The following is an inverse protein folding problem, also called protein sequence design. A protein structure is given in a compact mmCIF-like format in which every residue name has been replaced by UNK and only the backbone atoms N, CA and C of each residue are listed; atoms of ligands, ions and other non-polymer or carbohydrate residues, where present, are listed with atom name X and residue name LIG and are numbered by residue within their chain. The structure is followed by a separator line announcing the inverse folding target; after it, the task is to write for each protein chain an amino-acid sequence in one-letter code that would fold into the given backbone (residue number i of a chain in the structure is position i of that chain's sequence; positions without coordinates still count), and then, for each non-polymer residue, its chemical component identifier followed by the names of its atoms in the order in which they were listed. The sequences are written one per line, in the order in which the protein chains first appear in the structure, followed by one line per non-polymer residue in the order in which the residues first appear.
data_IF_264645196100
#
_entry.id   IF_264645196100
#
_cell.length_a   1.000
_cell.length_b   1.000
_cell.length_c   1.000
_cell.angle_alpha   90.00
_cell.angle_beta   90.00
_cell.angle_gamma   90.00
#
_symmetry.space_group_name_H-M   'P 1'
#
loop_
_entity.id
_entity.type
_entity.pdbx_description
1 polymer ?
#
# COMPACT_ATOMS: atom_id res chain seq x y z
N UNK A 1 17.20 22.72 -13.41
CA UNK A 1 15.74 23.05 -12.72
C UNK A 1 14.78 23.65 -13.18
N UNK A 2 13.88 23.55 -14.53
CA UNK A 2 12.95 24.14 -14.89
C UNK A 2 12.12 24.14 -14.09
N UNK A 3 12.07 25.39 -13.39
CA UNK A 3 10.14 25.53 -12.84
C UNK A 3 9.72 25.99 -13.66
N UNK A 4 8.59 24.88 -13.90
CA UNK A 4 7.15 24.74 -14.03
C UNK A 4 6.76 25.71 -13.05
N UNK A 5 6.69 27.16 -14.35
CA UNK A 5 5.40 28.06 -13.80
C UNK A 5 4.00 27.59 -14.55
N UNK A 6 3.19 26.75 -13.15
CA UNK A 6 2.18 26.55 -13.31
C UNK A 6 1.28 27.61 -13.15
N UNK A 7 0.36 28.06 -14.10
CA UNK A 7 -0.57 28.59 -13.83
C UNK A 7 -1.36 29.34 -12.53
N UNK A 8 -0.83 30.00 -11.74
CA UNK A 8 -2.24 30.02 -10.59
C UNK A 8 -3.03 30.37 -10.33
N UNK A 9 -3.92 29.01 -10.07
CA UNK A 9 -5.27 28.46 -10.41
C UNK A 9 -6.23 30.05 -9.73
N UNK A 10 -7.25 30.65 -10.76
CA UNK A 10 -7.65 31.61 -10.36
C UNK A 10 -9.18 31.54 -9.37
N UNK A 11 -9.31 30.42 -9.22
CA UNK A 11 -10.45 29.96 -8.05
C UNK A 11 -9.87 30.04 -7.14
N UNK A 12 -8.65 30.30 -6.62
CA UNK A 12 -8.58 30.33 -5.43
C UNK A 12 -8.33 31.99 -5.07
N UNK A 13 -9.40 32.91 -4.16
CA UNK A 13 -9.25 34.48 -3.87
C UNK A 13 -9.25 34.26 -2.44
N UNK A 14 -8.81 35.93 -2.32
CA UNK A 14 -8.89 36.32 -1.18
C UNK A 14 -10.50 36.49 -0.81
N UNK A 15 -10.69 36.33 0.81
CA UNK A 15 -11.83 35.93 1.49
C UNK A 15 -12.63 37.31 1.43
N UNK A 16 -11.78 38.61 1.01
CA UNK A 16 -12.82 39.55 0.72
C UNK A 16 -13.38 40.13 -0.66
N UNK A 17 -12.47 39.26 -1.33
CA UNK A 17 -12.70 39.57 -3.28
C UNK A 17 -14.18 37.78 -3.09
N UNK A 18 -14.36 36.99 -2.28
CA UNK A 18 -14.99 36.09 -2.34
C UNK A 18 -16.22 36.81 -1.89
N UNK A 19 -16.47 38.03 -0.59
CA UNK A 19 -17.41 38.72 -0.35
C UNK A 19 -18.04 39.35 -1.58
N UNK A 20 -17.03 40.41 -2.16
CA UNK A 20 -17.55 41.18 -3.29
C UNK A 20 -18.04 40.15 -4.15
N UNK A 21 -17.44 38.95 -4.90
CA UNK A 21 -17.97 38.38 -6.17
C UNK A 21 -19.41 37.86 -5.53
N UNK A 22 -20.10 37.49 -4.21
CA UNK A 22 -20.91 36.38 -3.67
C UNK A 22 -21.87 37.77 -3.66
N UNK A 23 -21.92 39.54 -3.30
CA UNK A 23 -22.91 40.00 -3.60
C UNK A 23 -22.97 40.62 -5.08
N UNK A 24 -22.21 40.76 -5.93
CA UNK A 24 -22.26 40.89 -7.32
C UNK A 24 -23.00 39.83 -8.28
N UNK A 25 -22.57 38.62 -8.10
CA UNK A 25 -23.44 37.54 -8.67
C UNK A 25 -25.07 37.51 -7.75
N UNK A 26 -24.75 37.67 -6.58
CA UNK A 26 -26.43 37.87 -5.97
C UNK A 26 -27.40 38.87 -6.66
N UNK A 27 -26.75 39.94 -7.06
CA UNK A 27 -27.46 41.40 -7.61
C UNK A 27 -27.54 40.93 -9.39
N UNK A 28 -27.45 39.35 -9.99
CA UNK A 28 -27.51 38.97 -11.18
C UNK A 28 -28.29 37.99 -11.22
N UNK A 29 -28.77 37.56 -10.08
CA UNK A 29 -29.78 36.80 -9.38
C UNK A 29 -29.29 35.44 -9.18
N UNK A 30 -28.01 34.75 -9.25
CA UNK A 30 -27.78 33.54 -9.01
C UNK A 30 -27.52 33.23 -7.37
N UNK A 31 -27.86 31.76 -7.48
CA UNK A 31 -28.00 31.15 -5.64
C UNK A 31 -26.66 30.91 -5.34
N UNK A 32 -26.50 31.31 -4.52
CA UNK A 32 -24.65 31.21 -3.90
C UNK A 32 -24.69 30.44 -2.84
N UNK A 33 -24.25 28.98 -3.12
CA UNK A 33 -23.75 28.19 -2.35
C UNK A 33 -22.54 28.13 -1.47
N UNK A 34 -22.45 27.94 -0.10
CA UNK A 34 -21.19 27.74 0.51
C UNK A 34 -20.96 26.04 1.07
N UNK A 35 -19.77 26.10 1.44
CA UNK A 35 -19.29 24.82 1.84
C UNK A 35 -18.14 24.79 2.58
N UNK A 36 -18.05 24.66 3.89
CA UNK A 36 -16.59 25.03 4.75
C UNK A 36 -15.95 23.34 5.42
N UNK A 37 -14.97 23.61 5.37
CA UNK A 37 -14.23 22.57 5.64
C UNK A 37 -12.77 22.32 5.73
N UNK A 38 -12.22 21.60 6.75
CA UNK A 38 -10.17 21.54 6.67
C UNK A 38 -9.87 21.23 5.39
N UNK A 39 -10.57 19.62 4.95
CA UNK A 39 -9.79 19.92 3.77
C UNK A 39 -8.44 18.85 3.78
N UNK A 40 -7.79 18.19 4.85
CA UNK A 40 -6.51 17.91 5.57
C UNK A 40 -6.31 17.17 4.56
N UNK A 41 -6.90 15.93 4.21
CA UNK A 41 -6.12 14.95 3.38
C UNK A 41 -7.55 14.53 2.66
N UNK A 42 -7.30 14.80 1.56
CA UNK A 42 -8.71 14.70 -0.04
C UNK A 42 -8.77 13.10 0.32
N UNK A 43 -10.25 13.21 0.16
CA UNK A 43 -10.87 11.57 0.03
C UNK A 43 -12.16 11.56 -0.78
N UNK A 44 -12.58 10.41 -1.47
CA UNK A 44 -13.76 10.65 -1.91
C UNK A 44 -15.32 11.00 -1.62
N UNK A 45 -15.34 10.84 0.10
CA UNK A 45 -16.36 11.26 0.54
C UNK A 45 -15.98 13.00 0.89
N UNK A 46 -14.77 14.23 0.55
CA UNK A 46 -15.10 15.45 0.17
C UNK A 46 -15.29 15.43 -1.40
N UNK A 47 -14.77 14.76 -2.02
CA UNK A 47 -15.29 15.00 -3.42
C UNK A 47 -16.75 14.81 -3.69
N UNK A 48 -17.63 14.16 -3.03
CA UNK A 48 -18.40 13.83 -3.53
C UNK A 48 -19.62 14.86 -2.51
N UNK A 49 -19.13 15.22 -1.22
CA UNK A 49 -20.11 16.36 -0.49
C UNK A 49 -19.45 17.44 -1.34
N UNK A 50 -18.57 17.87 -2.09
CA UNK A 50 -18.48 18.86 -2.99
C UNK A 50 -19.56 18.95 -4.16
N UNK A 51 -19.69 17.88 -4.99
CA UNK A 51 -20.65 17.66 -6.21
C UNK A 51 -21.94 17.28 -5.89
N UNK A 52 -22.04 17.08 -4.29
CA UNK A 52 -23.60 17.61 -3.82
C UNK A 52 -23.94 18.79 -3.61
N UNK A 53 -22.64 19.42 -2.89
CA UNK A 53 -23.42 21.11 -2.31
C UNK A 53 -23.17 21.81 -3.56
N UNK A 54 -22.74 21.76 -5.13
CA UNK A 54 -22.83 22.15 -6.35
C UNK A 54 -24.18 22.13 -6.50
N UNK A 55 -24.55 21.17 -6.41
CA UNK A 55 -25.77 21.06 -6.96
C UNK A 55 -27.14 21.78 -6.25
N UNK A 56 -26.41 22.76 -5.43
CA UNK A 56 -27.62 23.23 -4.85
C UNK A 56 -27.76 24.83 -5.29
N UNK A 57 -26.94 25.01 -6.04
CA UNK A 57 -27.38 26.29 -6.48
C UNK A 57 -26.51 26.63 -7.48
N UNK A 58 -26.47 27.71 -8.45
CA UNK A 58 -25.63 28.43 -9.45
C UNK A 58 -24.16 28.14 -9.02
N UNK A 59 -23.24 28.75 -7.87
CA UNK A 59 -21.66 29.16 -7.73
C UNK A 59 -21.66 28.62 -6.36
N UNK A 60 -20.56 27.74 -6.07
CA UNK A 60 -20.62 27.31 -4.97
C UNK A 60 -18.26 27.72 -4.44
N UNK A 61 -19.07 28.65 -3.12
CA UNK A 61 -17.76 29.13 -2.74
C UNK A 61 -17.35 28.07 -1.41
N UNK A 62 -16.06 27.94 -1.47
CA UNK A 62 -15.82 26.97 -0.58
C UNK A 62 -14.91 27.44 0.36
N UNK A 63 -15.06 27.56 1.92
CA UNK A 63 -14.24 27.89 2.64
C UNK A 63 -13.49 27.19 3.54
N UNK A 64 -12.25 27.04 3.19
CA UNK A 64 -11.24 26.41 4.02
C UNK A 64 -10.81 26.91 5.39
N UNK A 65 -10.67 26.09 6.00
CA UNK A 65 -10.27 26.42 6.95
C UNK A 65 -8.62 27.09 7.37
N UNK A 66 -8.12 27.95 7.77
CA UNK A 66 -6.53 27.97 7.73
C UNK A 66 -5.75 27.04 8.87
N UNK A 67 -4.62 26.44 8.74
CA UNK A 67 -3.68 26.72 9.51
C UNK A 67 -3.94 26.55 11.02
N UNK A 68 -3.63 28.09 11.35
CA UNK A 68 -4.53 28.46 12.46
C UNK A 68 -5.81 27.81 13.16
N UNK A 69 -6.66 27.87 12.63
CA UNK A 69 -7.99 27.28 12.93
C UNK A 69 -7.76 25.98 13.07
N UNK A 70 -7.38 24.94 11.95
CA UNK A 70 -6.95 23.79 12.48
C UNK A 70 -6.10 23.31 13.98
N UNK A 71 -5.10 23.95 13.89
CA UNK A 71 -4.65 23.83 14.89
C UNK A 71 -5.36 24.13 16.26
N UNK A 72 -6.21 25.01 16.55
CA UNK A 72 -6.83 25.62 17.68
C UNK A 72 -8.38 24.77 18.03
N UNK A 73 -8.66 24.03 17.06
CA UNK A 73 -9.93 23.21 17.63
C UNK A 73 -9.81 21.41 16.96
N UNK A 74 -8.87 20.88 16.74
CA UNK A 74 -8.22 19.30 16.20
C UNK A 74 -7.39 19.39 17.07
N UNK A 75 -6.09 19.78 16.37
CA UNK A 75 -4.48 19.65 17.40
C UNK A 75 -3.34 20.36 17.37
N UNK A 76 -2.78 20.49 17.86
CA UNK A 76 -1.35 21.32 17.62
C UNK A 76 -0.82 20.29 16.29
N UNK A 77 -1.06 19.54 16.17
CA UNK A 77 -0.44 18.21 15.15
C UNK A 77 -1.22 18.06 13.66
N UNK A 78 -1.88 18.57 13.70
CA UNK A 78 -3.12 18.92 12.82
C UNK A 78 -3.13 20.43 11.66
N UNK A 79 -3.21 20.95 10.53
CA UNK A 79 -3.26 20.14 9.15
C UNK A 79 -1.68 19.62 9.54
N UNK A 80 -1.85 17.87 8.10
CA UNK A 80 -0.81 17.41 7.60
C UNK A 80 -0.69 18.20 6.77
N UNK A 81 -1.53 18.63 5.74
CA UNK A 81 -1.17 19.35 4.72
C UNK A 81 -1.45 21.05 4.75
N UNK A 82 -0.68 22.07 4.74
CA UNK A 82 -0.86 23.09 4.44
C UNK A 82 -1.91 24.04 3.73
N UNK A 83 -2.02 24.78 4.50
CA UNK A 83 -3.59 25.39 3.92
C UNK A 83 -3.66 25.98 2.50
N UNK A 84 -2.84 26.27 1.91
CA UNK A 84 -2.33 26.91 -0.19
C UNK A 84 -2.58 25.31 -0.40
N UNK A 85 -1.98 24.75 0.13
CA UNK A 85 -2.17 23.27 -1.38
C UNK A 85 -3.07 22.80 -0.92
N UNK A 86 -4.30 22.64 0.33
CA UNK A 86 -5.53 22.62 0.99
C UNK A 86 -6.35 23.08 -0.30
N UNK A 87 -6.48 24.07 -0.39
CA UNK A 87 -7.09 25.10 -1.41
C UNK A 87 -6.88 24.90 -2.62
N UNK A 88 -5.36 24.81 -3.06
CA UNK A 88 -5.78 24.43 -4.48
C UNK A 88 -5.85 23.46 -4.72
N UNK A 89 -5.79 22.21 -4.13
CA UNK A 89 -6.60 20.86 -4.38
C UNK A 89 -8.08 21.01 -4.24
N UNK A 90 -8.61 21.51 -3.50
CA UNK A 90 -10.30 21.58 -3.28
C UNK A 90 -10.37 22.78 -4.60
N UNK A 91 -9.78 23.92 -5.15
CA UNK A 91 -10.12 24.05 -6.38
C UNK A 91 -10.27 23.81 -7.24
N UNK A 92 -9.61 22.26 -7.74
CA UNK A 92 -9.23 21.48 -8.17
C UNK A 92 -10.19 20.49 -9.00
N UNK A 93 -11.64 20.30 -7.76
CA UNK A 93 -12.47 19.80 -7.93
C UNK A 93 -13.79 20.58 -8.66
N UNK A 94 -14.38 18.95 -9.88
CA UNK A 94 -15.13 19.96 -9.95
C UNK A 94 -16.51 20.61 -9.61
N UNK A 95 -16.71 21.52 -9.64
CA UNK A 95 -17.92 22.06 -9.28
C UNK A 95 -17.86 23.14 -8.51
N UNK A 96 -16.87 23.13 -8.18
CA UNK A 96 -15.92 24.08 -7.03
C UNK A 96 -15.90 25.40 -8.10
N UNK A 97 -16.38 26.63 -7.46
CA UNK A 97 -16.43 28.00 -8.57
C UNK A 97 -15.41 28.93 -7.59
N UNK A 98 -15.11 29.11 -6.58
CA UNK A 98 -14.30 29.88 -5.41
C UNK A 98 -13.61 29.25 -4.71
N UNK A 99 -12.44 29.40 -3.93
CA UNK A 99 -11.96 28.72 -2.73
C UNK A 99 -11.62 30.13 -2.25
N UNK A 100 -11.71 29.86 -0.95
CA UNK A 100 -11.22 31.00 0.45
C UNK A 100 -10.68 30.01 1.50
N UNK A 101 -9.69 30.45 2.15
CA UNK A 101 -8.94 30.57 3.27
C UNK A 101 -9.71 31.26 4.48
N UNK A 102 -10.13 31.17 5.55
CA UNK A 102 -10.43 31.55 6.23
C UNK A 102 -9.82 30.99 7.71
N UNK A 103 -9.92 32.28 8.91
CA UNK A 103 -8.51 31.90 9.76
C UNK A 103 -9.73 31.64 11.48
N UNK A 104 -10.84 31.83 11.03
CA UNK A 104 -11.60 31.97 12.49
C UNK A 104 -12.25 30.17 12.87
N UNK A 105 -12.41 29.91 13.75
CA UNK A 105 -12.91 28.59 14.32
C UNK A 105 -14.07 28.23 13.32
N UNK A 106 -14.64 28.68 13.64
CA UNK A 106 -16.28 29.11 12.82
C UNK A 106 -16.90 29.91 11.85
N UNK A 107 -17.14 29.65 10.64
CA UNK A 107 -17.13 30.41 9.16
C UNK A 107 -18.64 31.20 9.58
N UNK A 108 -18.71 31.39 10.97
CA UNK A 108 -20.24 32.56 11.26
C UNK A 108 -20.08 33.90 10.38
N UNK A 109 -18.68 34.52 10.99
CA UNK A 109 -18.62 35.71 10.65
C UNK A 109 -18.53 36.08 8.69
N UNK A 110 -18.20 35.18 8.31
CA UNK A 110 -18.00 35.06 7.01
C UNK A 110 -18.89 35.05 6.62
N UNK A 111 -20.11 33.87 6.94
CA UNK A 111 -21.63 33.61 6.32
C UNK A 111 -22.19 34.74 6.51
N UNK A 112 -22.12 35.40 7.61
CA UNK A 112 -22.82 36.85 7.90
C UNK A 112 -21.95 37.94 6.77
N UNK A 113 -21.08 37.71 5.92
CA UNK A 113 -20.80 38.93 5.26
C UNK A 113 -21.32 38.67 3.90
N UNK A 114 -21.15 37.26 3.37
CA UNK A 114 -21.79 36.56 2.00
C UNK A 114 -23.00 36.43 1.86
N UNK A 115 -23.52 35.76 3.25
CA UNK A 115 -25.13 35.82 3.11
C UNK A 115 -25.49 34.76 1.87
N UNK A 116 -25.35 33.42 1.84
CA UNK A 116 -25.54 32.48 1.15
C UNK A 116 -26.42 31.90 0.87
N UNK A 117 -27.45 31.96 -0.04
CA UNK A 117 -28.58 31.55 0.10
C UNK A 117 -28.94 29.66 0.59
N UNK A 118 -27.75 28.83 0.36
CA UNK A 118 -27.69 27.48 0.43
C UNK A 118 -25.97 27.53 1.73
N UNK A 119 -26.10 27.33 2.51
CA UNK A 119 -24.82 26.62 3.83
C UNK A 119 -25.01 24.85 2.98
N UNK A 120 -24.23 24.55 3.11
CA UNK A 120 -23.76 23.34 2.89
C UNK A 120 -23.04 22.87 4.23
N UNK A 121 -23.44 21.51 4.88
CA UNK A 121 -22.91 20.87 6.08
C UNK A 121 -22.89 19.57 6.75
N UNK A 122 -21.26 19.11 6.10
CA UNK A 122 -22.14 17.76 7.48
C UNK A 122 -22.69 16.62 8.28
N UNK A 123 -23.16 15.69 7.36
CA UNK A 123 -24.05 14.86 8.92
C UNK A 123 -23.76 15.08 9.98
N UNK A 124 -22.51 14.93 10.10
CA UNK A 124 -22.02 14.95 11.50
C UNK A 124 -22.39 16.14 12.58
N UNK A 125 -22.45 17.33 11.81
CA UNK A 125 -23.46 18.57 12.58
C UNK A 125 -24.38 18.69 12.40
N UNK A 126 -25.52 18.04 10.99
CA UNK A 126 -26.67 18.08 10.83
C UNK A 126 -27.52 19.51 10.64
N UNK A 127 -28.78 19.35 10.95
CA UNK A 127 -29.46 21.18 10.79
C UNK A 127 -28.98 21.80 11.69
N UNK A 128 -28.90 21.44 12.93
CA UNK A 128 -28.83 22.43 14.15
C UNK A 128 -27.46 22.91 14.38
N UNK A 129 -26.56 23.04 13.30
CA UNK A 129 -25.36 23.45 13.09
C UNK A 129 -24.84 24.79 13.62
N UNK A 130 -23.69 25.47 14.03
CA UNK A 130 -23.75 26.79 14.70
C UNK A 130 -23.74 27.80 13.72
N UNK A 131 -23.90 27.38 12.45
CA UNK A 131 -24.00 28.68 11.30
C UNK A 131 -25.66 28.57 11.02
N UNK A 132 -26.15 27.79 11.41
CA UNK A 132 -27.78 27.75 11.02
C UNK A 132 -28.39 29.15 11.49
N UNK A 133 -28.19 29.49 12.81
CA UNK A 133 -29.21 30.87 13.24
C UNK A 133 -28.51 32.43 12.09
N UNK A 134 -27.08 32.28 11.83
CA UNK A 134 -26.45 33.41 11.09
C UNK A 134 -27.19 32.77 9.51
N UNK A 135 -27.11 32.04 8.83
CA UNK A 135 -27.63 31.55 7.49
C UNK A 135 -28.83 31.80 7.42
N UNK A 136 -29.85 31.64 7.99
CA UNK A 136 -31.08 31.23 8.30
C UNK A 136 -32.08 33.27 8.49
N UNK A 137 -31.36 33.76 9.32
CA UNK A 137 -31.67 35.42 9.70
C UNK A 137 -30.74 36.13 8.61
N UNK A 138 -30.31 35.54 7.42
CA UNK A 138 -29.85 35.91 6.02
C UNK A 138 -30.84 35.99 5.30
N UNK A 139 -31.78 34.95 5.56
CA UNK A 139 -33.09 34.82 4.40
C UNK A 139 -32.33 33.50 3.61
N UNK A 140 -31.11 32.50 4.10
CA UNK A 140 -30.76 31.55 3.53
C UNK A 140 -31.43 30.12 4.23
N UNK A 141 -31.20 29.25 3.67
CA UNK A 141 -31.36 27.88 4.71
C UNK A 141 -29.61 27.13 4.95
N UNK A 142 -29.67 25.76 5.49
CA UNK A 142 -28.86 24.45 5.92
C UNK A 142 -29.54 23.64 4.74
N UNK A 143 -28.31 22.84 4.12
CA UNK A 143 -28.27 21.66 3.26
C UNK A 143 -27.52 20.75 3.66
N UNK A 144 -28.01 19.74 4.51
CA UNK A 144 -27.13 18.74 5.16
C UNK A 144 -26.75 17.59 4.54
N UNK A 145 -24.97 17.66 4.03
CA UNK A 145 -24.88 16.98 2.71
C UNK A 145 -24.56 14.98 3.30
N UNK A 146 -25.14 14.22 2.28
CA UNK A 146 -25.73 12.83 2.71
C UNK A 146 -23.94 12.58 2.79
N UNK A 147 -24.13 11.38 4.02
CA UNK A 147 -22.97 10.66 4.63
C UNK A 147 -21.99 9.64 4.19
N UNK A 148 -21.07 9.84 3.37
CA UNK A 148 -20.56 8.49 2.78
C UNK A 148 -19.98 7.63 4.27
N UNK A 149 -20.40 6.79 3.82
CA UNK A 149 -19.99 5.84 5.37
C UNK A 149 -18.40 5.38 5.08
N UNK A 150 -18.12 5.24 5.65
CA UNK A 150 -15.97 4.92 5.64
C UNK A 150 -14.97 5.86 4.83
N UNK A 151 -15.68 6.80 4.95
CA UNK A 151 -14.81 7.69 4.49
C UNK A 151 -14.14 9.09 5.72
N UNK A 152 -13.19 8.86 6.17
CA UNK A 152 -12.69 10.24 7.06
C UNK A 152 -10.95 10.25 7.03
N UNK A 153 -10.71 11.10 7.28
CA UNK A 153 -9.46 11.45 7.63
C UNK A 153 -8.68 10.95 8.43
N UNK A 154 -9.71 10.95 9.74
CA UNK A 154 -8.90 10.27 10.76
C UNK A 154 -8.70 8.88 10.99
N UNK A 155 -9.56 7.90 9.99
CA UNK A 155 -9.76 6.47 9.88
C UNK A 155 -8.46 6.47 8.61
N UNK A 156 -8.09 7.20 7.79
CA UNK A 156 -7.02 7.18 6.32
C UNK A 156 -5.87 7.05 7.21
N UNK A 157 -5.74 8.21 8.42
CA UNK A 157 -4.27 8.22 9.06
C UNK A 157 -4.41 6.73 9.71
N UNK A 158 -5.12 6.68 10.98
CA UNK A 158 -4.87 5.41 11.70
C UNK A 158 -4.68 4.52 10.54
N UNK A 159 -5.50 3.81 9.58
CA UNK A 159 -4.88 2.79 8.19
C UNK A 159 -3.39 3.17 7.76
N UNK A 160 -2.52 4.05 7.68
CA UNK A 160 -1.47 4.47 7.63
C UNK A 160 -0.82 4.43 8.50
N UNK A 161 -0.72 4.75 9.82
CA UNK A 161 -0.55 4.34 11.10
C UNK A 161 -0.05 2.64 11.06
N UNK A 162 -1.44 1.62 11.22
CA UNK A 162 -1.76 0.89 11.60
C UNK A 162 -0.88 -0.42 10.24
N UNK A 163 -0.22 0.29 9.01
CA UNK A 163 0.03 -0.30 8.28
C UNK A 163 1.81 0.02 8.35
N UNK A 164 1.95 0.72 8.45
CA UNK A 164 3.48 1.13 8.56
C UNK A 164 4.01 0.89 10.66
N UNK A 165 2.95 0.83 11.60
CA UNK A 165 3.71 -0.02 12.54
C UNK A 165 3.30 -0.73 12.99
N UNK A 166 3.14 -1.92 11.97
CA UNK A 166 3.04 -3.72 11.85
C UNK A 166 4.42 -3.93 11.12
N UNK A 167 5.19 -4.71 11.47
CA UNK A 167 6.63 -4.87 11.03
C UNK A 167 6.01 -5.85 9.89
N UNK A 168 6.99 -5.59 8.78
CA UNK A 168 6.59 -6.50 7.69
C UNK A 168 6.87 -7.72 7.88
N UNK A 169 6.00 -9.18 7.54
CA UNK A 169 5.96 -10.46 7.75
C UNK A 169 7.48 -10.25 6.46
N UNK A 170 8.26 -10.80 6.82
CA UNK A 170 9.65 -11.36 6.14
C UNK A 170 9.75 -12.88 5.94
N UNK A 171 9.98 -13.42 5.00
CA UNK A 171 10.48 -14.19 3.94
C UNK A 171 11.89 -14.74 3.80
N UNK A 172 12.11 -16.02 4.59
CA UNK A 172 13.40 -16.48 3.76
C UNK A 172 12.86 -17.65 2.38
N UNK A 173 12.65 -17.54 0.92
CA UNK A 173 12.55 -18.75 0.25
C UNK A 173 13.58 -19.41 -0.42
N UNK A 174 13.30 -20.31 -0.05
CA UNK A 174 14.56 -21.55 -0.50
C UNK A 174 14.03 -22.11 -2.07
N UNK A 175 14.84 -22.65 -2.50
CA UNK A 175 14.87 -23.77 -3.39
C UNK A 175 15.22 -24.84 -2.57
N UNK A 176 14.66 -26.04 -3.23
CA UNK A 176 15.02 -27.72 -2.70
C UNK A 176 16.21 -28.50 -2.97
N UNK A 177 16.07 -28.57 -4.05
CA UNK A 177 17.30 -29.43 -5.22
C UNK A 177 18.34 -28.38 -5.57
N UNK A 178 20.09 -28.83 -4.87
CA UNK A 178 21.35 -28.07 -5.02
C UNK A 178 21.22 -26.87 -3.93
N UNK A 179 20.33 -26.80 -3.50
CA UNK A 179 20.03 -25.60 -2.39
C UNK A 179 19.90 -25.79 -1.01
N UNK A 180 19.01 -27.25 -0.59
CA UNK A 180 18.85 -27.82 0.42
C UNK A 180 19.51 -28.95 0.77
N UNK A 181 19.47 -29.76 -0.51
CA UNK A 181 19.71 -31.43 -0.57
C UNK A 181 20.47 -31.50 -2.00
N UNK A 182 21.53 -32.25 -1.68
CA UNK A 182 22.19 -32.91 -3.11
C UNK A 182 21.50 -33.25 -4.44
N UNK A 183 21.78 -33.16 -5.58
CA UNK A 183 20.79 -33.16 -6.71
C UNK A 183 21.95 -33.67 -7.78
N UNK A 184 22.80 -34.23 -7.68
CA UNK A 184 23.86 -34.80 -8.52
C UNK A 184 23.67 -35.72 -9.43
N UNK A 185 22.78 -36.94 -8.90
CA UNK A 185 21.99 -37.85 -9.64
C UNK A 185 20.48 -37.61 -10.11
N UNK A 186 20.55 -36.33 -10.62
CA UNK A 186 18.98 -36.16 -10.67
C UNK A 186 17.88 -35.52 -10.04
N UNK A 187 16.54 -36.37 -10.44
CA UNK A 187 15.37 -36.25 -9.57
C UNK A 187 15.47 -36.86 -8.29
N UNK A 188 15.49 -36.13 -7.08
CA UNK A 188 15.68 -36.58 -5.93
C UNK A 188 14.46 -36.91 -5.07
N UNK A 189 13.78 -37.88 -5.37
CA UNK A 189 11.96 -38.16 -4.99
C UNK A 189 12.26 -39.49 -3.97
N UNK A 190 13.55 -39.86 -3.47
CA UNK A 190 13.39 -41.38 -2.74
C UNK A 190 14.17 -41.18 -1.37
N UNK A 191 13.66 -41.46 -0.52
CA UNK A 191 13.90 -41.21 1.41
C UNK A 191 16.12 -41.32 0.96
N UNK A 192 16.10 -42.39 0.42
CA UNK A 192 17.62 -43.44 0.40
C UNK A 192 18.33 -42.22 -0.59
N UNK A 193 17.98 -41.26 -1.31
CA UNK A 193 18.66 -40.90 -2.50
C UNK A 193 18.79 -39.43 -1.82
N UNK A 194 18.15 -38.83 -0.62
CA UNK A 194 18.23 -37.52 0.13
C UNK A 194 19.24 -37.34 0.77
N UNK A 195 20.28 -36.65 0.70
CA UNK A 195 21.27 -36.13 1.56
C UNK A 195 21.22 -34.52 1.60
N UNK A 196 21.04 -34.21 2.98
CA UNK A 196 21.28 -32.83 3.44
C UNK A 196 22.95 -32.59 3.09
N UNK A 197 22.73 -31.12 2.21
CA UNK A 197 24.14 -30.33 1.70
C UNK A 197 24.75 -29.71 2.87
N UNK A 198 26.17 -29.96 3.39
CA UNK A 198 27.06 -29.48 4.72
C UNK A 198 26.33 -27.46 4.91
N UNK A 199 26.23 -27.61 5.74
CA UNK A 199 25.74 -26.39 6.84
C UNK A 199 24.18 -25.73 6.74
N UNK A 200 23.80 -26.77 6.16
CA UNK A 200 21.93 -26.59 5.22
C UNK A 200 21.39 -26.18 6.55
N UNK A 201 21.72 -27.51 7.70
CA UNK A 201 20.80 -27.39 8.90
C UNK A 201 21.32 -26.58 9.74
N UNK A 202 22.27 -25.97 10.27
CA UNK A 202 22.79 -25.26 10.78
C UNK A 202 22.17 -23.78 10.59
N UNK A 203 22.27 -23.43 9.13
CA UNK A 203 22.23 -22.66 8.80
C UNK A 203 20.54 -22.53 9.16
N UNK A 204 19.63 -23.34 8.54
CA UNK A 204 17.90 -23.14 8.94
C UNK A 204 17.87 -23.31 10.15
N UNK A 205 18.65 -23.74 11.26
CA UNK A 205 18.29 -23.50 12.91
C UNK A 205 18.48 -22.22 13.18
N UNK A 206 19.35 -21.58 12.71
CA UNK A 206 19.79 -19.99 12.50
C UNK A 206 18.45 -18.95 11.97
N UNK A 207 18.15 -19.07 10.93
CA UNK A 207 17.11 -18.88 10.30
C UNK A 207 15.52 -19.44 11.22
N UNK A 208 15.77 -20.13 11.84
CA UNK A 208 14.35 -20.41 12.72
C UNK A 208 14.35 -19.93 14.05
N UNK A 209 15.25 -19.22 14.78
CA UNK A 209 15.53 -18.27 15.81
C UNK A 209 15.14 -16.82 15.18
N UNK A 210 14.75 -16.59 14.29
CA UNK A 210 14.60 -14.89 13.44
C UNK A 210 12.90 -14.91 13.53
N UNK A 211 12.49 -13.89 13.29
CA UNK A 211 10.83 -13.79 12.66
C UNK A 211 10.79 -13.93 10.80
N UNK A 212 11.87 -14.42 10.35
CA UNK A 212 11.63 -14.77 8.84
C UNK A 212 10.49 -16.29 9.25
N UNK A 213 9.75 -15.92 7.85
CA UNK A 213 9.37 -17.06 7.27
C UNK A 213 10.26 -17.90 6.90
N UNK A 214 10.17 -19.24 6.64
CA UNK A 214 10.83 -20.20 5.94
C UNK A 214 10.29 -21.22 5.15
N UNK A 215 10.36 -20.82 3.80
CA UNK A 215 9.38 -21.19 2.56
C UNK A 215 10.23 -21.57 1.83
N UNK A 216 10.04 -23.23 1.56
CA UNK A 216 10.17 -24.07 0.33
C UNK A 216 9.66 -24.05 -1.16
N UNK A 217 10.76 -23.43 -2.03
CA UNK A 217 9.87 -23.53 -3.44
C UNK A 217 10.90 -23.77 -4.41
N UNK A 218 10.09 -25.27 -4.34
CA UNK A 218 10.84 -26.40 -5.71
C UNK A 218 9.79 -26.59 -7.25
N UNK A 219 10.95 -26.37 -8.30
CA UNK A 219 10.64 -26.91 -9.27
C UNK A 219 10.59 -28.56 -9.60
N UNK A 220 9.14 -29.48 -9.60
CA UNK A 220 9.20 -30.68 -9.82
C UNK A 220 8.56 -31.29 -10.88
N UNK A 221 9.32 -31.04 -11.92
CA UNK A 221 9.07 -31.77 -13.06
C UNK A 221 9.03 -32.76 -13.58
N UNK A 222 9.50 -33.48 -12.91
CA UNK A 222 9.50 -35.00 -12.52
C UNK A 222 8.30 -35.72 -12.58
N UNK A 223 7.33 -34.97 -11.96
CA UNK A 223 6.10 -35.10 -11.76
C UNK A 223 5.37 -35.37 -13.16
N UNK A 224 5.29 -33.90 -13.66
CA UNK A 224 4.87 -33.86 -15.09
C UNK A 224 5.58 -34.88 -16.25
N UNK A 225 6.55 -35.02 -16.25
CA UNK A 225 7.45 -35.94 -16.72
C UNK A 225 7.11 -37.26 -16.58
N UNK A 226 6.34 -38.26 -15.90
CA UNK A 226 6.25 -39.19 -15.60
C UNK A 226 7.35 -39.97 -14.93
N UNK A 227 8.58 -39.10 -14.22
CA UNK A 227 9.49 -40.17 -13.91
C UNK A 227 9.40 -41.11 -12.44
N UNK A 228 8.33 -40.24 -11.74
CA UNK A 228 7.69 -40.35 -10.52
C UNK A 228 6.69 -39.96 -10.20
N UNK A 229 5.94 -40.58 -9.44
CA UNK A 229 4.36 -40.43 -8.88
C UNK A 229 4.55 -39.45 -7.89
N UNK A 230 3.63 -38.29 -7.60
CA UNK A 230 3.25 -37.22 -6.75
C UNK A 230 3.15 -37.72 -5.04
N UNK A 231 2.81 -38.77 -5.14
CA UNK A 231 2.90 -40.04 -3.85
C UNK A 231 4.37 -40.36 -2.96
N UNK A 232 5.07 -39.69 -4.19
CA UNK A 232 6.64 -40.21 -3.99
C UNK A 232 6.78 -39.22 -3.05
N UNK A 233 6.87 -37.73 -4.21
CA UNK A 233 6.85 -36.28 -3.97
C UNK A 233 6.93 -36.32 -2.05
N UNK A 234 5.07 -36.82 -2.06
CA UNK A 234 4.20 -36.30 -0.95
C UNK A 234 5.24 -36.98 0.63
N UNK A 235 5.71 -38.29 0.44
CA UNK A 235 6.25 -39.09 1.51
C UNK A 235 7.63 -38.04 1.68
N UNK A 236 8.64 -38.13 0.32
CA UNK A 236 10.05 -37.54 0.96
C UNK A 236 9.85 -36.08 1.87
N UNK A 237 8.64 -35.57 0.76
CA UNK A 237 8.51 -34.36 1.40
C UNK A 237 7.88 -34.17 3.24
N UNK A 238 7.38 -35.04 3.49
CA UNK A 238 6.83 -35.42 4.85
C UNK A 238 8.36 -36.12 5.39
N UNK A 239 8.75 -36.80 4.82
CA UNK A 239 10.23 -37.56 6.04
C UNK A 239 11.35 -35.89 6.14
N UNK A 240 11.35 -34.93 4.68
CA UNK A 240 12.50 -34.00 4.93
C UNK A 240 11.66 -32.89 6.47
N UNK A 241 10.14 -32.79 6.32
CA UNK A 241 9.77 -31.84 7.27
C UNK A 241 10.03 -32.26 9.12
N UNK A 242 9.49 -33.69 9.00
CA UNK A 242 9.82 -34.57 10.28
C UNK A 242 11.33 -34.50 10.49
N UNK A 243 12.66 -34.60 9.25
CA UNK A 243 13.82 -34.85 9.50
C UNK A 243 13.89 -33.53 10.38
N UNK A 244 13.86 -31.95 9.47
CA UNK A 244 13.91 -30.80 9.73
C UNK A 244 13.08 -30.55 11.68
N UNK A 245 12.36 -30.89 11.46
CA UNK A 245 11.67 -31.07 12.67
C UNK A 245 12.10 -31.45 13.88
N UNK A 246 13.07 -32.49 13.97
CA UNK A 246 14.00 -33.57 14.81
C UNK A 246 14.90 -32.72 15.41
N UNK A 247 15.71 -31.61 14.48
CA UNK A 247 16.53 -31.06 14.24
C UNK A 247 16.50 -29.52 14.58
N UNK A 248 15.26 -28.78 15.28
CA UNK A 248 14.92 -27.66 15.82
C UNK A 248 14.68 -26.75 14.89
N UNK A 249 14.33 -26.85 13.59
CA UNK A 249 14.10 -26.68 12.26
C UNK A 249 12.95 -25.95 12.11
N UNK A 250 12.47 -24.72 11.57
CA UNK A 250 10.86 -24.68 11.26
C UNK A 250 11.23 -24.25 9.98
N UNK A 251 10.06 -25.26 9.06
CA UNK A 251 9.05 -24.96 7.66
C UNK A 251 7.88 -24.47 8.24
N UNK A 252 7.58 -23.28 7.46
CA UNK A 252 6.23 -22.74 7.88
C UNK A 252 5.87 -23.13 6.59
N UNK A 253 6.11 -23.44 5.13
CA UNK A 253 5.51 -23.73 3.99
C UNK A 253 6.28 -24.46 3.08
N UNK A 254 5.79 -25.31 2.27
CA UNK A 254 6.59 -25.65 1.31
C UNK A 254 5.82 -25.90 -0.39
N UNK A 255 5.92 -25.14 -1.00
CA UNK A 255 5.34 -25.00 -2.35
C UNK A 255 6.35 -25.54 -3.48
N UNK A 256 5.46 -26.45 -4.58
CA UNK A 256 6.40 -27.10 -5.84
C UNK A 256 5.33 -27.16 -6.64
N UNK A 257 5.85 -26.57 -8.28
CA UNK A 257 5.41 -27.20 -9.66
C UNK A 257 5.39 -28.26 -9.89
N UNK A 258 4.29 -28.52 -9.89
CA UNK A 258 4.45 -30.14 -10.96
C UNK A 258 4.45 -30.29 -12.22
N UNK A 259 4.36 -29.46 -13.03
CA UNK A 259 4.01 -29.26 -14.35
C UNK A 259 5.13 -29.60 -14.90
N UNK A 260 4.69 -30.19 -16.95
CA UNK A 260 5.82 -30.27 -17.39
C UNK A 260 6.16 -28.99 -17.95
N UNK A 261 7.72 -28.64 -17.80
CA UNK A 261 8.20 -27.31 -18.20
C UNK A 261 7.57 -26.45 -19.68
N UNK A 262 7.40 -27.58 -20.24
CA UNK A 262 6.15 -26.69 -21.60
C UNK A 262 4.75 -26.54 -21.51
N UNK A 263 4.05 -26.86 -20.13
CA UNK A 263 3.13 -25.75 -19.60
C UNK A 263 2.49 -25.22 -19.95
N UNK A 264 3.47 -23.89 -20.22
CA UNK A 264 3.10 -22.78 -19.75
C UNK A 264 2.63 -22.29 -18.23
N UNK A 265 2.79 -22.86 -17.63
CA UNK A 265 1.87 -22.50 -16.13
C UNK A 265 2.98 -21.42 -15.25
N UNK A 266 2.18 -20.51 -14.55
CA UNK A 266 2.39 -18.77 -14.06
C UNK A 266 3.43 -19.42 -12.48
N UNK A 267 3.30 -20.96 -11.99
CA UNK A 267 4.11 -21.26 -10.91
C UNK A 267 5.42 -21.72 -11.09
N UNK A 268 5.75 -22.78 -12.06
CA UNK A 268 6.80 -22.87 -12.09
C UNK A 268 8.33 -21.98 -12.48
N UNK A 269 9.45 -22.00 -11.49
CA UNK A 269 10.19 -20.94 -11.96
C UNK A 269 11.12 -20.71 -12.63
N UNK A 270 11.32 -20.00 -13.70
CA UNK A 270 11.16 -18.18 -13.44
C UNK A 270 10.06 -17.76 -13.26
N UNK A 271 8.79 -18.28 -13.50
CA UNK A 271 7.55 -17.37 -13.25
C UNK A 271 7.69 -17.42 -11.55
N UNK A 272 6.36 -16.87 -10.98
CA UNK A 272 6.81 -15.67 -9.82
C UNK A 272 5.45 -16.67 -8.88
N UNK A 273 4.32 -17.42 -9.46
CA UNK A 273 3.41 -17.66 -8.77
C UNK A 273 3.41 -18.20 -7.84
N UNK A 274 4.19 -18.71 -7.83
CA UNK A 274 4.71 -19.89 -6.31
C UNK A 274 4.96 -18.20 -5.27
N UNK A 275 5.49 -17.69 -5.82
CA UNK A 275 5.58 -16.83 -4.67
C UNK A 275 4.61 -15.52 -4.18
N UNK A 276 4.03 -15.29 -5.39
CA UNK A 276 2.64 -14.62 -4.90
C UNK A 276 1.54 -15.64 -4.06
N UNK A 277 1.19 -16.51 -3.90
CA UNK A 277 0.74 -17.53 -2.88
C UNK A 277 1.12 -16.91 -1.89
N UNK A 278 2.40 -16.58 -1.73
CA UNK A 278 2.70 -16.57 -0.27
C UNK A 278 2.24 -14.74 0.33
N UNK A 279 2.43 -14.15 -0.54
CA UNK A 279 1.84 -12.61 -0.43
C UNK A 279 0.85 -12.72 0.08
N UNK A 280 -0.17 -13.52 -0.59
CA UNK A 280 -1.58 -13.64 0.35
C UNK A 280 -2.03 -14.74 1.54
N UNK A 281 -1.47 -15.51 1.24
CA UNK A 281 -1.74 -16.46 2.47
C UNK A 281 -1.02 -15.87 3.83
N UNK A 282 0.10 -14.87 4.06
CA UNK A 282 0.24 -14.85 4.87
C UNK A 282 0.88 -13.58 5.13
N UNK A 283 0.69 -12.76 4.21
CA UNK A 283 0.84 -11.16 4.36
C UNK A 283 2.78 -10.28 3.70
N UNK A 284 3.31 -11.55 2.96
CA UNK A 284 4.57 -11.26 3.24
C UNK A 284 4.81 -10.21 2.14
N UNK A 285 5.77 -9.26 2.78
CA UNK A 285 6.97 -8.23 2.26
C UNK A 285 8.04 -8.64 1.52
N UNK A 286 7.91 -8.85 -0.15
CA UNK A 286 9.00 -9.29 -0.53
C UNK A 286 10.19 -8.67 -0.96
N UNK A 287 10.46 -7.25 -0.59
CA UNK A 287 11.17 -6.35 -0.73
C UNK A 287 11.70 -6.26 0.67
N UNK A 288 11.36 -6.92 1.99
CA UNK A 288 12.44 -7.46 3.05
C UNK A 288 12.73 -8.68 3.30
N UNK A 289 12.37 -9.74 2.13
CA UNK A 289 12.38 -11.00 1.93
C UNK A 289 13.72 -11.59 1.19
N UNK A 290 14.41 -12.31 1.54
CA UNK A 290 14.99 -13.25 0.51
C UNK A 290 14.58 -14.68 -0.34
N UNK A 291 15.64 -14.46 -1.06
CA UNK A 291 15.65 -15.85 -1.75
C UNK A 291 16.90 -16.71 -2.49
N UNK A 292 17.23 -17.85 -1.72
CA UNK A 292 18.40 -18.70 -1.63
C UNK A 292 17.92 -19.66 -2.69
N UNK A 293 18.95 -19.94 -3.79
CA UNK A 293 19.07 -20.71 -5.12
C UNK A 293 20.44 -20.92 -5.15
N UNK A 294 20.38 -22.57 -6.21
CA UNK A 294 21.65 -22.03 -6.77
C UNK A 294 21.61 -22.81 -8.56
N UNK A 295 20.25 -21.80 -8.93
CA UNK A 295 20.50 -21.76 -10.49
C UNK A 295 20.06 -20.62 -10.67
N UNK A 296 19.93 -20.03 -12.30
CA UNK A 296 19.62 -18.92 -12.51
C UNK A 296 17.87 -18.72 -12.33
N UNK A 297 17.23 -19.96 -12.46
CA UNK A 297 15.88 -19.66 -13.12
C UNK A 297 15.21 -19.21 -11.50
N UNK A 298 16.16 -19.16 -10.51
CA UNK A 298 15.84 -18.91 -8.73
C UNK A 298 16.26 -17.31 -8.76
N UNK A 299 17.35 -16.96 -9.08
CA UNK A 299 17.45 -15.50 -9.41
C UNK A 299 16.71 -14.81 -10.33
N UNK A 300 16.14 -14.85 -11.18
CA UNK A 300 15.01 -14.40 -12.04
C UNK A 300 13.97 -14.47 -11.67
N UNK A 301 13.61 -15.16 -10.91
CA UNK A 301 12.22 -15.75 -9.80
C UNK A 301 12.22 -14.54 -8.91
N UNK A 302 13.41 -14.52 -8.20
CA UNK A 302 13.48 -13.55 -6.75
C UNK A 302 13.67 -11.98 -7.60
N UNK A 303 14.07 -11.90 -8.19
CA UNK A 303 14.14 -10.53 -8.92
C UNK A 303 12.76 -9.66 -10.06
N UNK A 304 12.57 -10.63 -10.36
CA UNK A 304 11.17 -10.18 -11.21
C UNK A 304 9.96 -10.40 -10.03
N UNK A 305 10.21 -10.85 -9.17
CA UNK A 305 9.09 -10.33 -7.73
C UNK A 305 9.97 -9.38 -6.91
N UNK A 306 10.84 -8.77 -6.92
CA UNK A 306 11.28 -7.74 -6.46
C UNK A 306 11.76 -8.33 -4.47
N UNK A 307 12.23 -9.54 -4.77
CA UNK A 307 13.11 -9.97 -3.09
C UNK A 307 14.28 -10.33 -3.71
N UNK A 308 15.45 -9.61 -2.41
CA UNK A 308 16.69 -9.92 -2.47
C UNK A 308 17.13 -11.35 -2.79
N UNK A 309 18.07 -11.28 -4.15
CA UNK A 309 18.02 -12.82 -4.30
C UNK A 309 19.77 -12.89 -3.66
N UNK A 310 20.09 -14.63 -3.24
CA UNK A 310 21.30 -15.06 -3.12
C UNK A 310 21.60 -16.03 -3.50
N UNK A 311 22.80 -16.48 -4.91
CA UNK A 311 22.95 -17.65 -5.05
C UNK A 311 23.76 -18.36 -5.07
N UNK A 312 23.68 -19.16 -4.41
CA UNK A 312 24.92 -20.09 -4.19
C UNK A 312 25.71 -21.01 -4.60
N UNK A 313 27.00 -21.29 -5.05
CA UNK A 313 27.99 -21.84 -5.16
C UNK A 313 28.35 -20.70 -6.22
N UNK A 314 29.50 -20.85 -7.06
CA UNK A 314 30.66 -19.62 -7.24
C UNK A 314 30.14 -19.31 -8.19
N UNK A 315 30.32 -17.89 -8.24
CA UNK A 315 29.93 -17.29 -9.75
C UNK A 315 30.14 -17.71 -11.24
N UNK A 316 29.17 -18.15 -12.25
CA UNK A 316 29.25 -18.52 -12.98
C UNK A 316 30.40 -18.08 -14.01
N UNK A 317 30.65 -18.86 -14.83
CA UNK A 317 31.95 -18.07 -16.51
C UNK A 317 31.32 -17.49 -17.07
N UNK A 318 29.82 -17.97 -17.19
CA UNK A 318 28.67 -17.01 -18.37
C UNK A 318 27.87 -16.00 -17.08
N UNK A 319 27.78 -14.64 -17.98
CA UNK A 319 26.62 -13.72 -17.83
C UNK A 319 25.52 -14.29 -17.08
N UNK A 320 24.91 -14.30 -15.96
CA UNK A 320 23.90 -14.25 -16.07
C UNK A 320 22.56 -13.76 -16.46
N UNK A 321 21.25 -13.75 -17.17
CA UNK A 321 20.23 -12.63 -17.84
C UNK A 321 20.13 -11.64 -16.41
N UNK A 322 20.05 -12.04 -15.32
CA UNK A 322 19.93 -11.28 -14.15
C UNK A 322 20.83 -11.52 -13.17
N UNK A 323 21.17 -10.29 -12.36
CA UNK A 323 22.77 -10.62 -11.82
C UNK A 323 21.94 -10.63 -9.98
N UNK A 324 22.76 -11.45 -8.99
CA UNK A 324 21.75 -11.88 -8.45
C UNK A 324 22.21 -10.51 -6.84
N UNK A 325 21.71 -10.21 -5.95
CA UNK A 325 22.43 -9.31 -5.46
C UNK A 325 23.45 -9.59 -4.18
N UNK A 326 23.76 -11.04 -4.03
CA UNK A 326 24.54 -11.64 -3.83
C UNK A 326 25.25 -12.88 -3.67
N UNK A 327 26.37 -13.38 -4.07
CA UNK A 327 27.11 -14.66 -4.33
C UNK A 327 27.23 -15.17 -3.02
N UNK A 328 26.97 -16.51 -2.57
CA UNK A 328 27.57 -17.20 -1.59
C UNK A 328 28.03 -18.54 -2.09
N UNK A 329 29.19 -18.91 -1.49
CA UNK A 329 29.50 -20.24 -1.57
C UNK A 329 28.89 -21.60 -1.14
N UNK A 330 27.80 -21.16 -0.03
CA UNK A 330 27.62 -22.14 0.93
C UNK A 330 26.09 -21.94 1.30
N UNK A 331 25.13 -22.51 1.90
CA UNK A 331 24.16 -21.92 3.09
C UNK A 331 24.57 -20.69 4.16
N UNK A 332 25.80 -21.74 4.70
CA UNK A 332 26.32 -21.25 5.88
C UNK A 332 26.76 -19.64 5.64
N UNK A 333 27.41 -19.36 4.45
CA UNK A 333 27.43 -18.31 4.24
C UNK A 333 26.33 -17.42 3.76
N UNK A 334 25.42 -17.24 2.54
CA UNK A 334 23.84 -16.96 2.84
C UNK A 334 23.69 -16.58 4.30
N UNK A 335 23.41 -17.36 5.21
CA UNK A 335 22.90 -17.24 6.50
C UNK A 335 23.67 -16.06 7.40
N UNK A 336 24.93 -16.03 6.86
CA UNK A 336 25.90 -14.53 7.22
C UNK A 336 25.28 -13.12 6.91
N UNK A 337 25.03 -13.62 5.57
CA UNK A 337 24.87 -12.14 4.11
C UNK A 337 23.42 -11.66 5.23
N UNK A 338 22.29 -12.77 5.48
CA UNK A 338 21.41 -12.36 5.45
C UNK A 338 21.01 -11.99 6.79
N UNK A 339 21.85 -12.31 7.85
CA UNK A 339 21.69 -11.74 9.67
C UNK A 339 22.66 -11.12 10.04
N UNK A 340 23.90 -10.80 9.23
CA UNK A 340 24.79 -9.63 9.51
C UNK A 340 26.48 -10.61 10.59
#
# INVERSE_FOLDING_TARGET
QLAINMPTNRKVISLKKSIVLARKYKKQGKKIVTYNGNFDIIHLGHVKSIQEAEKQGDLLFVLVNSDKSVKNYKSPNRPIIGEKDRAEMVSGIEGVDYVSIFDDITPIVILNKIKPHVHCNGSDWGVNCVERSVVENNGGRIHVLGWEKGFSTSKLIQKIVDVHSTPPVRAIFLDRDGTINDNKNGYVHKIEDFEFLPGVIEALQKFSKTDYKIIIISNQSGIGRGHFAKKQYDTLTQWILKTLKAKEVKIDKIYHCQHHPDSGCDCRKPQIGMLLKEVDEFGISLNDSWFIGDDEKDVIAGRNANVKTIKLGDPMPKKLKLEPNHYAKDMAEAAKIILG
#
